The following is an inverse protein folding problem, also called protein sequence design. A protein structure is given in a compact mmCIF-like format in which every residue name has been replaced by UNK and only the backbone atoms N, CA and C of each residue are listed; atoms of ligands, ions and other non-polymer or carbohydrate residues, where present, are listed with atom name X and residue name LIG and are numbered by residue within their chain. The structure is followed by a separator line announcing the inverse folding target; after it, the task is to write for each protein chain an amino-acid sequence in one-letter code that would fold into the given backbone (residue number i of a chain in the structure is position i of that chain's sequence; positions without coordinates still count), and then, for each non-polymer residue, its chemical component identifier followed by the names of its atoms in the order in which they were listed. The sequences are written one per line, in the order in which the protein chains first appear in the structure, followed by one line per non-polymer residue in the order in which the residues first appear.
data_IF_047418514463
#
_entry.id   IF_047418514463
#
_cell.length_a   1.000
_cell.length_b   1.000
_cell.length_c   1.000
_cell.angle_alpha   90.00
_cell.angle_beta   90.00
_cell.angle_gamma   90.00
#
_symmetry.space_group_name_H-M   'P 1'
#
loop_
_entity.id
_entity.type
_entity.pdbx_description
1 polymer ?
#
# COMPACT_ATOMS: atom_id res chain seq x y z
N UNK A 1 -24.43 -11.39 -2.85
CA UNK A 1 -22.99 -10.66 -2.42
C UNK A 1 -22.63 -11.05 -1.14
N UNK A 2 -20.97 -11.14 -0.91
CA UNK A 2 -20.22 -11.65 -0.54
C UNK A 2 -19.50 -10.61 0.56
N UNK A 3 -19.08 -10.63 1.76
CA UNK A 3 -18.39 -10.25 2.72
C UNK A 3 -17.05 -11.17 3.59
N UNK A 4 -16.33 -10.44 2.81
CA UNK A 4 -14.82 -10.61 3.47
C UNK A 4 -13.90 -10.22 4.43
N UNK A 5 -13.86 -10.22 5.61
CA UNK A 5 -13.14 -9.83 6.66
C UNK A 5 -11.37 -10.17 6.34
N UNK A 6 -10.67 -9.54 6.77
CA UNK A 6 -9.10 -9.54 6.67
C UNK A 6 -8.78 -9.18 7.95
N UNK A 7 -8.36 -9.87 8.86
CA UNK A 7 -7.37 -9.44 9.97
C UNK A 7 -5.80 -8.87 10.18
N UNK A 8 -5.20 -9.35 8.54
CA UNK A 8 -3.38 -8.36 8.66
C UNK A 8 -3.63 -8.44 6.73
N UNK A 9 -2.58 -7.42 6.77
CA UNK A 9 -1.90 -7.24 5.75
C UNK A 9 -1.81 -8.50 4.52
N UNK A 10 -1.52 -9.80 5.21
CA UNK A 10 -0.72 -10.93 4.18
C UNK A 10 -2.24 -11.49 3.94
N UNK A 11 -3.18 -11.52 4.70
CA UNK A 11 -4.75 -12.25 4.76
C UNK A 11 -5.55 -10.98 3.13
N UNK A 12 -5.39 -9.72 3.26
CA UNK A 12 -5.85 -8.92 2.68
C UNK A 12 -4.73 -9.41 0.86
N UNK A 13 -3.67 -9.05 1.05
CA UNK A 13 -3.10 -9.16 -0.08
C UNK A 13 -3.72 -10.52 -0.97
N UNK A 14 -3.18 -11.75 -0.12
CA UNK A 14 -4.02 -13.13 -0.71
C UNK A 14 -5.32 -12.73 -0.94
N UNK A 15 -6.36 -12.34 -0.18
CA UNK A 15 -7.80 -11.69 -0.69
C UNK A 15 -7.62 -11.30 -2.16
N UNK A 16 -6.88 -10.05 -2.12
CA UNK A 16 -6.61 -9.36 -3.67
C UNK A 16 -6.29 -10.02 -4.26
N UNK A 17 -5.55 -10.67 -5.10
CA UNK A 17 -5.02 -11.89 -5.46
C UNK A 17 -5.74 -12.76 -6.08
N UNK A 18 -6.35 -13.47 -5.01
CA UNK A 18 -7.67 -14.11 -5.35
C UNK A 18 -8.77 -13.81 -6.29
N UNK A 19 -9.06 -12.56 -5.98
CA UNK A 19 -10.76 -11.84 -6.46
C UNK A 19 -10.03 -11.43 -7.75
N UNK A 20 -8.26 -10.80 -7.97
CA UNK A 20 -8.47 -10.64 -9.70
C UNK A 20 -8.42 -12.03 -10.19
N UNK A 21 -7.64 -13.10 -9.49
CA UNK A 21 -7.56 -14.36 -11.01
C UNK A 21 -8.72 -14.59 -11.13
N UNK A 22 -9.84 -14.42 -10.56
CA UNK A 22 -11.29 -14.56 -10.35
C UNK A 22 -12.01 -13.91 -11.40
N UNK A 23 -11.63 -12.59 -11.73
CA UNK A 23 -11.74 -11.14 -12.44
C UNK A 23 -13.25 -10.53 -12.19
N UNK A 24 -13.03 -9.91 -10.80
CA UNK A 24 -13.33 -9.11 -9.91
C UNK A 24 -12.76 -8.12 -10.09
N UNK A 25 -13.45 -6.51 -10.30
CA UNK A 25 -13.17 -5.29 -10.29
C UNK A 25 -13.32 -4.53 -9.79
N UNK A 26 -12.64 -3.49 -9.23
CA UNK A 26 -12.90 -2.41 -8.85
C UNK A 26 -13.94 -0.94 -9.38
N UNK A 27 -14.73 -0.37 -9.05
CA UNK A 27 -15.89 -0.01 -10.08
C UNK A 27 -14.74 1.10 -10.16
N UNK A 28 -13.56 1.63 -9.81
CA UNK A 28 -12.68 2.81 -10.64
C UNK A 28 -11.54 1.83 -11.42
N UNK A 29 -12.07 0.85 -12.35
CA UNK A 29 -11.17 -0.12 -13.23
C UNK A 29 -9.47 -0.26 -12.72
N UNK A 30 -9.41 0.08 -11.43
CA UNK A 30 -8.23 -1.18 -10.85
C UNK A 30 -7.99 -1.64 -10.96
N UNK A 31 -6.94 -3.03 -11.26
CA UNK A 31 -6.70 -4.33 -10.92
C UNK A 31 -7.19 -4.22 -8.96
N UNK A 32 -7.41 -5.24 -9.01
CA UNK A 32 -7.65 -5.57 -7.27
C UNK A 32 -6.11 -5.64 -6.66
N UNK A 33 -5.22 -6.07 -7.14
CA UNK A 33 -4.11 -6.01 -6.55
C UNK A 33 -3.44 -4.58 -6.61
N UNK A 34 -3.67 -3.97 -7.46
CA UNK A 34 -2.80 -2.48 -7.55
C UNK A 34 -3.38 -1.39 -6.76
N UNK A 35 -5.20 -1.15 -6.23
CA UNK A 35 -5.87 -0.56 -5.31
C UNK A 35 -5.23 -1.63 -3.65
N UNK A 36 -4.80 0.09 -2.68
CA UNK A 36 -4.89 -1.01 -1.60
C UNK A 36 -5.59 -0.22 -0.43
N UNK A 37 -6.59 -0.72 -0.32
CA UNK A 37 -7.62 0.12 0.73
C UNK A 37 -7.52 -0.74 1.65
N UNK A 38 -6.40 -1.39 1.88
CA UNK A 38 -6.24 -1.97 3.44
C UNK A 38 -5.87 -0.84 4.67
N UNK A 39 -4.82 -0.15 4.02
CA UNK A 39 -4.77 1.47 4.83
C UNK A 39 -5.40 2.41 5.32
N UNK A 40 -6.89 2.33 5.01
CA UNK A 40 -7.59 2.85 5.40
C UNK A 40 -8.12 2.52 6.88
N UNK A 41 -8.92 0.90 6.74
CA UNK A 41 -9.51 0.41 8.16
C UNK A 41 -9.04 -0.66 8.64
N UNK A 42 -7.48 -1.07 8.24
CA UNK A 42 -6.75 -1.70 8.51
C UNK A 42 -7.29 -3.15 8.69
N UNK A 43 -6.86 -3.72 10.24
CA UNK A 43 -7.94 -4.81 10.67
C UNK A 43 -9.54 -4.82 10.50
N UNK A 44 -9.50 -3.44 10.51
CA UNK A 44 -11.57 -3.75 10.22
C UNK A 44 -11.82 -3.51 8.74
N UNK A 45 -10.91 -4.08 8.21
CA UNK A 45 -11.21 -3.82 6.40
C UNK A 45 -11.92 -5.10 5.95
N UNK A 46 -13.64 -4.97 5.69
CA UNK A 46 -13.88 -6.06 4.74
C UNK A 46 -14.32 -5.24 3.23
N UNK A 47 -14.03 -6.77 2.36
CA UNK A 47 -13.89 -6.56 1.10
C UNK A 47 -15.60 -7.38 0.85
N UNK A 48 -16.45 -6.28 -0.20
CA UNK A 48 -17.62 -6.22 -0.48
C UNK A 48 -17.42 -6.74 -1.72
N UNK A 49 -18.11 -7.77 -1.65
CA UNK A 49 -18.60 -8.33 -3.59
C UNK A 49 -19.43 -8.38 -4.11
N UNK A 50 -19.73 -7.10 -4.61
CA UNK A 50 -20.98 -6.85 -5.27
C UNK A 50 -21.61 -7.75 -6.64
N UNK A 51 -22.60 -8.18 -6.89
CA UNK A 51 -23.21 -8.46 -8.16
C UNK A 51 -22.63 -10.05 -8.93
N UNK A 52 -21.50 -10.03 -7.94
CA UNK A 52 -20.18 -11.12 -8.27
C UNK A 52 -19.21 -11.06 -9.26
N UNK A 53 -19.07 -9.40 -9.05
CA UNK A 53 -18.03 -9.02 -10.21
C UNK A 53 -17.58 -7.34 -9.58
N UNK A 54 -18.27 -6.89 -9.25
CA UNK A 54 -17.78 -5.50 -8.22
C UNK A 54 -17.37 -5.66 -7.26
N UNK A 55 -15.92 -5.18 -7.31
CA UNK A 55 -15.37 -4.77 -5.60
C UNK A 55 -15.49 -3.12 -4.50
N UNK A 56 -16.48 -3.76 -3.77
CA UNK A 56 -16.57 -2.63 -2.84
C UNK A 56 -15.74 -2.69 -1.85
N UNK A 57 -15.16 -1.94 -0.53
CA UNK A 57 -14.87 -2.12 0.61
C UNK A 57 -15.26 -0.67 1.72
N UNK A 58 -15.57 -1.36 3.19
CA UNK A 58 -15.82 -0.90 4.04
C UNK A 58 -15.31 -1.30 5.67
N UNK A 59 -15.42 -0.66 6.36
CA UNK A 59 -15.14 -1.09 7.87
C UNK A 59 -16.12 -2.08 8.55
N UNK A 60 -15.65 -3.23 9.24
CA UNK A 60 -16.50 -4.02 9.84
C UNK A 60 -18.04 -3.29 10.79
N UNK A 61 -17.77 -2.40 11.02
CA UNK A 61 -18.99 -1.96 11.79
C UNK A 61 -19.83 -1.59 11.18
N UNK A 62 -19.63 -1.01 9.40
CA UNK A 62 -20.34 -0.45 8.28
C UNK A 62 -21.00 -1.37 8.09
N UNK A 63 -20.32 -2.13 7.85
CA UNK A 63 -21.16 -4.02 7.20
C UNK A 63 -21.85 -4.29 8.21
N UNK A 64 -21.54 -4.74 9.29
CA UNK A 64 -22.42 -4.97 10.68
C UNK A 64 -24.43 -4.43 10.55
N UNK A 65 -23.87 -2.71 10.81
CA UNK A 65 -25.06 -2.18 10.86
C UNK A 65 -25.63 -1.82 9.09
N UNK A 66 -25.15 -1.96 8.33
CA UNK A 66 -25.73 -1.95 7.06
C UNK A 66 -26.41 -3.03 6.38
N UNK A 67 -25.29 -4.17 6.56
CA UNK A 67 -25.86 -5.43 5.77
C UNK A 67 -26.05 -6.59 7.35
N UNK A 68 -26.79 -6.54 8.28
CA UNK A 68 -27.36 -7.08 9.52
C UNK A 68 -26.85 -9.08 9.28
N UNK A 69 -27.87 -9.10 8.10
CA UNK A 69 -28.67 -10.13 7.66
C UNK A 69 -27.40 -11.28 6.85
N UNK A 70 -25.99 -10.52 6.26
CA UNK A 70 -25.22 -11.05 5.60
C UNK A 70 -23.97 -11.17 6.55
N UNK A 71 -23.80 -12.83 6.59
CA UNK A 71 -22.59 -12.84 7.13
C UNK A 71 -21.10 -12.49 6.71
N UNK A 72 -20.83 -11.90 7.23
CA UNK A 72 -19.08 -11.72 7.53
C UNK A 72 -17.86 -12.58 7.51
N UNK A 73 -17.25 -13.37 6.57
CA UNK A 73 -16.46 -14.44 6.09
C UNK A 73 -15.05 -13.79 6.90
N UNK A 74 -14.61 -14.64 7.66
CA UNK A 74 -13.41 -14.35 7.72
C UNK A 74 -12.45 -15.24 6.99
N UNK A 75 -11.93 -14.36 6.44
CA UNK A 75 -10.90 -14.64 5.29
C UNK A 75 -9.39 -15.80 5.83
N UNK A 76 -9.33 -16.75 5.40
CA UNK A 76 -8.43 -17.54 6.15
C UNK A 76 -8.00 -18.16 4.84
N UNK A 77 -6.46 -17.57 3.82
CA UNK A 77 -5.79 -18.24 3.25
C UNK A 77 -5.87 -20.04 3.57
N UNK A 78 -5.91 -20.74 2.22
CA UNK A 78 -5.33 -22.52 2.63
C UNK A 78 -3.93 -21.86 1.74
N UNK A 79 -2.85 -22.29 3.11
CA UNK A 79 -1.82 -22.33 2.85
C UNK A 79 -1.14 -22.86 1.87
N UNK A 80 -1.71 -24.35 1.81
CA UNK A 80 -1.36 -25.05 0.36
C UNK A 80 -1.87 -24.48 -1.49
N UNK A 81 -2.52 -23.30 -1.49
CA UNK A 81 -3.18 -22.23 -2.18
C UNK A 81 -1.72 -21.30 -2.72
N UNK A 82 -1.63 -21.09 -1.66
CA UNK A 82 -0.86 -19.84 -1.72
C UNK A 82 0.62 -20.36 -1.61
N UNK A 83 0.84 -21.42 -1.10
CA UNK A 83 2.61 -21.73 -1.51
C UNK A 83 3.04 -22.28 -2.78
N UNK A 84 1.99 -22.76 -3.73
CA UNK A 84 1.46 -22.87 -5.22
C UNK A 84 2.00 -21.82 -6.05
N UNK A 85 1.10 -20.38 -5.45
CA UNK A 85 1.15 -19.23 -6.21
C UNK A 85 2.85 -18.44 -5.79
N UNK A 86 3.04 -18.55 -4.84
CA UNK A 86 4.43 -18.13 -4.52
C UNK A 86 6.07 -18.95 -5.67
N UNK A 87 5.54 -20.05 -5.75
CA UNK A 87 6.35 -21.11 -6.53
C UNK A 87 5.87 -20.54 -7.85
N UNK A 88 4.96 -20.58 -8.52
CA UNK A 88 4.40 -20.57 -9.91
C UNK A 88 5.07 -18.94 -10.05
N UNK A 89 4.57 -17.58 -9.31
CA UNK A 89 5.03 -16.33 -9.30
C UNK A 89 6.91 -16.57 -9.44
N UNK A 90 7.20 -17.23 -8.87
CA UNK A 90 8.69 -17.75 -8.75
C UNK A 90 9.32 -17.97 -10.28
N UNK A 91 8.97 -19.11 -10.52
CA UNK A 91 9.30 -19.42 -12.13
C UNK A 91 8.67 -18.61 -13.18
N UNK A 92 7.68 -18.14 -13.41
CA UNK A 92 7.26 -16.82 -13.93
C UNK A 92 8.41 -15.62 -13.84
N UNK A 93 9.06 -15.13 -12.61
CA UNK A 93 9.74 -14.30 -12.75
C UNK A 93 11.38 -15.07 -12.99
N UNK A 94 12.15 -15.86 -12.98
CA UNK A 94 12.97 -16.49 -13.19
C UNK A 94 12.69 -16.93 -14.61
N UNK A 95 11.57 -17.32 -15.27
CA UNK A 95 11.43 -17.51 -16.98
C UNK A 95 11.68 -15.88 -17.40
N UNK A 96 11.44 -14.57 -17.26
CA UNK A 96 11.19 -13.52 -17.66
C UNK A 96 12.73 -12.76 -17.45
N UNK A 97 13.01 -13.29 -16.56
CA UNK A 97 14.43 -13.07 -15.95
C UNK A 97 16.18 -13.59 -17.01
N UNK A 98 15.63 -15.04 -17.21
CA UNK A 98 16.51 -15.40 -18.51
C UNK A 98 16.18 -15.06 -19.63
N UNK A 99 14.88 -14.17 -19.92
CA UNK A 99 14.74 -13.93 -21.15
C UNK A 99 15.11 -12.17 -21.57
N UNK A 100 15.88 -11.72 -20.40
CA UNK A 100 16.12 -10.73 -19.85
C UNK A 100 15.36 -9.40 -20.01
N UNK A 101 14.36 -10.14 -19.67
CA UNK A 101 12.71 -8.47 -19.26
C UNK A 101 13.13 -8.22 -17.80
N UNK A 102 13.54 -7.14 -17.56
CA UNK A 102 13.53 -6.94 -16.44
C UNK A 102 12.13 -5.84 -16.18
N UNK A 103 11.67 -6.12 -15.26
CA UNK A 103 10.59 -5.70 -14.55
C UNK A 103 11.19 -4.19 -13.85
N UNK A 104 10.39 -3.25 -14.45
CA UNK A 104 10.52 -1.52 -14.18
C UNK A 104 9.93 -1.77 -12.77
N UNK A 105 10.29 -1.73 -11.43
CA UNK A 105 9.18 -1.27 -10.53
C UNK A 105 8.86 0.34 -10.65
N UNK A 106 7.65 0.21 -11.10
CA UNK A 106 7.39 1.51 -11.12
C UNK A 106 6.74 1.75 -9.67
N UNK A 107 7.25 2.13 -8.45
CA UNK A 107 7.24 2.50 -7.79
C UNK A 107 6.16 3.67 -7.49
N UNK A 108 4.97 3.68 -7.89
CA UNK A 108 3.96 5.05 -7.47
C UNK A 108 3.79 5.00 -5.96
N UNK A 109 5.08 5.11 -4.89
CA UNK A 109 4.67 5.61 -3.82
C UNK A 109 5.12 7.03 -3.29
N UNK A 110 3.74 7.51 -3.93
CA UNK A 110 3.99 8.89 -3.73
C UNK A 110 4.63 9.92 -2.67
N UNK A 111 4.96 9.15 -1.80
CA UNK A 111 5.07 9.11 -0.45
C UNK A 111 6.59 9.06 -0.17
N UNK A 112 7.23 7.97 -0.08
CA UNK A 112 8.23 7.30 0.22
C UNK A 112 9.21 7.60 -1.04
N UNK A 113 8.75 7.03 -2.35
CA UNK A 113 9.56 7.17 -3.72
C UNK A 113 8.76 7.96 -4.78
N UNK A 114 8.26 8.79 -4.75
CA UNK A 114 8.33 10.23 -5.85
C UNK A 114 8.94 9.67 -7.06
N UNK A 115 8.12 9.31 -7.99
CA UNK A 115 8.78 9.20 -9.52
C UNK A 115 9.65 10.03 -10.08
N UNK A 116 9.29 11.22 -9.90
CA UNK A 116 10.04 12.44 -10.25
C UNK A 116 11.58 12.50 -9.48
N UNK A 117 11.68 11.93 -8.29
CA UNK A 117 13.27 12.17 -7.23
C UNK A 117 14.31 10.97 -7.75
N UNK A 118 13.74 10.22 -8.71
CA UNK A 118 14.73 8.88 -8.52
C UNK A 118 16.09 8.98 -10.14
N UNK A 119 15.48 10.30 -10.36
CA UNK A 119 16.54 10.64 -11.61
C UNK A 119 17.97 10.30 -11.52
N UNK A 120 18.35 9.03 -11.68
CA UNK A 120 19.81 8.65 -11.83
C UNK A 120 20.12 7.22 -11.02
N UNK A 121 19.32 6.92 -9.79
CA UNK A 121 19.59 5.63 -9.33
C UNK A 121 20.07 6.28 -7.55
N UNK A 122 20.50 7.38 -7.53
CA UNK A 122 20.49 8.03 -6.34
C UNK A 122 19.00 8.46 -5.40
N UNK A 123 18.83 7.93 -4.13
CA UNK A 123 17.27 8.64 -3.63
C UNK A 123 17.95 10.09 -3.07
N UNK A 124 17.17 11.16 -3.31
CA UNK A 124 17.85 12.59 -3.05
C UNK A 124 17.37 12.65 -2.13
N UNK A 125 17.12 12.31 -1.09
CA UNK A 125 17.40 12.35 0.07
C UNK A 125 18.58 12.27 1.06
N UNK A 126 18.93 10.92 0.12
CA UNK A 126 20.65 10.94 0.23
C UNK A 126 21.56 11.75 0.01
N UNK A 127 21.50 12.13 -1.38
CA UNK A 127 21.83 13.39 -1.37
C UNK A 127 21.78 14.37 -0.84
N UNK A 128 20.42 14.93 -0.51
CA UNK A 128 20.71 15.76 0.52
C UNK A 128 21.49 16.21 1.54
N UNK A 129 21.13 14.82 2.23
CA UNK A 129 21.97 14.31 3.56
C UNK A 129 23.68 14.03 3.26
N UNK A 130 24.27 13.95 1.92
CA UNK A 130 25.64 14.31 2.25
C UNK A 130 26.27 15.53 1.83
N UNK A 131 24.84 16.48 1.10
CA UNK A 131 25.49 17.83 0.97
C UNK A 131 25.33 18.92 2.09
N UNK A 132 23.92 18.81 2.66
CA UNK A 132 23.44 19.23 3.27
C UNK A 132 24.33 19.62 5.01
N UNK A 133 25.25 20.22 5.40
CA UNK A 133 25.79 20.52 6.72
C UNK A 133 24.81 20.54 8.18
N UNK A 134 23.63 20.97 8.20
CA UNK A 134 22.60 21.10 8.63
C UNK A 134 21.44 20.38 8.52
N UNK A 135 21.51 19.02 8.38
CA UNK A 135 20.52 18.40 7.90
C UNK A 135 18.94 18.32 8.89
N UNK A 136 19.59 18.16 10.26
CA UNK A 136 18.24 18.18 11.25
C UNK A 136 17.12 19.82 10.74
N UNK A 137 18.04 20.49 10.83
CA UNK A 137 17.29 22.20 10.37
C UNK A 137 15.96 21.80 8.86
N UNK A 138 16.86 21.11 7.98
CA UNK A 138 16.17 20.82 7.02
C UNK A 138 15.19 19.77 7.16
N UNK A 139 15.62 18.81 7.90
CA UNK A 139 14.11 17.64 8.22
C UNK A 139 13.36 18.44 8.96
N UNK A 140 13.47 19.64 10.07
CA UNK A 140 12.06 20.35 11.04
C UNK A 140 12.17 21.11 10.30
N UNK A 141 11.90 22.10 8.79
CA UNK A 141 11.37 22.76 7.97
C UNK A 141 10.63 22.03 7.33
N UNK A 142 10.79 20.76 6.50
CA UNK A 142 9.98 19.94 5.65
C UNK A 142 8.58 19.60 6.74
N UNK A 143 8.85 19.34 8.02
CA UNK A 143 7.58 18.67 9.43
C UNK A 143 7.04 19.67 9.13
N UNK A 144 7.54 20.77 9.18
CA UNK A 144 6.34 22.13 9.78
C UNK A 144 5.64 22.27 8.98
N UNK A 145 6.51 22.59 7.34
CA UNK A 145 6.01 22.64 5.94
C UNK A 145 5.12 21.93 5.42
N UNK A 146 4.66 20.45 5.92
CA UNK A 146 3.90 19.65 5.68
C UNK A 146 2.52 19.63 6.59
N UNK A 147 3.18 19.88 8.17
CA UNK A 147 2.22 20.19 9.01
C UNK A 147 1.15 21.32 9.40
N UNK A 148 1.68 22.50 8.70
CA UNK A 148 0.95 23.39 8.01
C UNK A 148 -0.06 23.51 7.00
N UNK A 149 0.46 22.29 6.45
CA UNK A 149 -0.41 22.67 4.86
C UNK A 149 -1.20 21.73 4.83
N UNK A 150 -1.32 20.66 5.89
CA UNK A 150 -2.42 19.74 5.66
C UNK A 150 -3.77 19.97 5.22
N UNK A 151 -4.51 20.78 6.42
CA UNK A 151 -5.62 21.51 6.64
C UNK A 151 -6.19 21.60 4.81
N UNK A 152 -5.28 22.20 3.88
CA UNK A 152 -5.69 23.29 3.26
C UNK A 152 -4.65 22.92 1.58
N UNK A 153 -4.47 21.67 1.51
CA UNK A 153 -3.54 21.00 0.35
C UNK A 153 -3.67 19.43 0.13
N UNK A 154 -3.10 18.68 0.94
CA UNK A 154 -3.03 17.29 0.57
C UNK A 154 -3.79 16.56 1.68
N UNK A 155 -4.50 17.04 2.59
CA UNK A 155 -4.80 16.42 3.87
C UNK A 155 -4.25 15.19 4.50
N UNK A 156 -3.96 14.17 4.86
CA UNK A 156 -3.41 13.25 5.58
C UNK A 156 -2.29 12.79 4.25
N UNK A 157 -2.17 12.87 3.27
CA UNK A 157 -0.45 12.73 2.72
C UNK A 157 0.38 13.96 3.06
N UNK A 158 -0.13 15.06 3.44
CA UNK A 158 0.91 15.96 4.23
C UNK A 158 1.31 15.20 5.05
N UNK A 159 0.34 14.85 6.09
CA UNK A 159 0.49 13.94 7.51
C UNK A 159 1.46 13.28 7.54
N UNK A 160 1.51 12.30 6.48
CA UNK A 160 1.94 10.75 6.47
C UNK A 160 3.76 11.46 5.53
N UNK A 161 3.52 12.61 4.84
CA UNK A 161 5.16 13.44 4.39
C UNK A 161 5.67 13.67 6.04
N UNK A 162 4.83 14.55 6.66
CA UNK A 162 5.73 14.84 7.78
C UNK A 162 6.41 13.51 8.39
N UNK A 163 5.08 13.00 9.22
CA UNK A 163 6.00 11.29 9.75
C UNK A 163 6.91 10.83 8.92
N UNK A 164 7.49 10.92 7.90
CA UNK A 164 8.63 10.33 7.55
C UNK A 164 9.77 11.30 7.40
N UNK A 165 9.41 12.15 7.25
CA UNK A 165 10.51 13.13 7.61
C UNK A 165 11.37 13.24 9.51
N UNK A 166 9.99 13.35 10.33
CA UNK A 166 10.14 12.97 11.67
C UNK A 166 10.77 11.51 11.85
N UNK A 167 10.39 10.59 11.23
CA UNK A 167 11.09 9.27 11.45
C UNK A 167 12.65 9.28 10.99
N UNK A 168 12.81 9.83 9.95
CA UNK A 168 13.86 9.65 9.47
C UNK A 168 14.99 10.79 9.83
N UNK A 169 14.79 11.42 10.69
CA UNK A 169 14.96 12.97 11.88
C UNK A 169 15.52 11.81 12.84
N UNK A 170 14.40 10.98 13.21
CA UNK A 170 15.01 10.09 14.65
C UNK A 170 15.88 8.94 14.32
N UNK A 171 16.28 8.78 13.22
CA UNK A 171 17.31 7.75 12.97
C UNK A 171 18.29 8.30 12.67
N UNK A 172 18.41 9.59 11.88
CA UNK A 172 19.53 10.39 12.16
C UNK A 172 20.15 10.59 13.06
N UNK A 173 19.11 11.22 14.03
CA UNK A 173 20.39 11.40 15.80
C UNK A 173 20.69 10.44 16.25
N UNK A 174 20.09 9.36 15.90
CA UNK A 174 20.29 8.01 16.68
C UNK A 174 21.20 6.84 16.13
N UNK A 175 21.91 7.30 15.13
CA UNK A 175 22.92 6.72 14.33
C UNK A 175 24.45 8.06 14.61
N UNK A 176 24.09 8.86 14.75
CA UNK A 176 25.40 10.31 15.17
C UNK A 176 25.88 9.84 16.61
#
# INVERSE_FOLDING_TARGET
MKLYHTETQEEYNALMAYVEKKGYEWNTKEKPTEYNCWNIFKKETVIVIEYDINLGFASKEYCERVYPDTPIKKYKVKQDEVAKWFDDAANAMKALSAIGISMKNENNDKINNPAHYTAGGIETLDYIKAKVKDYPSYAAGNILKYVSRYEHKNGIEDLKKAQFYLNDLINWMESD
#
